data_IF_877684405141
#
_entry.id   IF_877684405141
#
_cell.length_a   1.000
_cell.length_b   1.000
_cell.length_c   1.000
_cell.angle_alpha   90.00
_cell.angle_beta   90.00
_cell.angle_gamma   90.00
#
_symmetry.space_group_name_H-M   'P 1'
#
loop_
_entity.id
_entity.type
_entity.pdbx_description
1 polymer ?
#
# COMPACT_ATOMS: atom_id res chain seq x y z
N UNK A 1 -10.82 -59.78 28.11
CA UNK A 1 -10.36 -61.04 29.19
C UNK A 1 -8.87 -62.09 27.80
N UNK A 2 -8.26 -62.24 28.27
CA UNK A 2 -7.49 -61.85 29.68
C UNK A 2 -6.25 -61.44 29.80
N UNK A 3 -6.08 -60.37 30.69
CA UNK A 3 -4.62 -60.39 31.99
C UNK A 3 -3.65 -61.19 31.60
N UNK A 4 -2.28 -60.16 32.08
CA UNK A 4 -2.14 -60.07 33.54
C UNK A 4 -0.91 -59.37 33.70
N UNK A 5 -1.29 -58.32 34.96
CA UNK A 5 0.05 -57.82 35.66
C UNK A 5 0.70 -59.19 36.71
N UNK A 6 1.75 -59.11 37.38
CA UNK A 6 1.74 -58.22 38.15
C UNK A 6 3.66 -57.87 38.58
N UNK A 7 3.81 -56.85 38.83
CA UNK A 7 4.65 -56.26 40.59
C UNK A 7 5.96 -57.49 40.49
N UNK A 8 7.04 -56.59 41.23
CA UNK A 8 7.77 -56.51 42.34
C UNK A 8 8.96 -55.43 42.59
N UNK A 9 9.03 -54.58 43.14
CA UNK A 9 9.89 -54.07 43.94
C UNK A 9 10.98 -54.67 44.91
N UNK A 10 12.36 -55.22 44.55
CA UNK A 10 12.79 -54.85 45.96
C UNK A 10 14.36 -54.12 45.45
N UNK A 11 14.94 -53.06 45.66
CA UNK A 11 16.55 -53.02 45.77
C UNK A 11 16.64 -52.09 46.67
N UNK A 12 17.80 -53.46 47.27
CA UNK A 12 18.62 -52.86 48.03
C UNK A 12 19.30 -53.87 48.23
N UNK A 13 20.74 -53.83 48.45
CA UNK A 13 21.97 -54.35 49.39
C UNK A 13 23.46 -53.66 48.89
N UNK A 14 23.81 -52.63 49.26
CA UNK A 14 24.97 -52.21 49.41
C UNK A 14 26.36 -53.26 48.56
N UNK A 15 26.87 -51.57 48.13
CA UNK A 15 28.56 -51.14 48.04
C UNK A 15 29.24 -52.26 48.04
N UNK A 16 30.22 -52.97 47.62
CA UNK A 16 31.30 -53.02 47.63
C UNK A 16 32.14 -52.68 45.79
N UNK A 17 32.93 -51.80 46.27
CA UNK A 17 34.06 -50.56 45.37
C UNK A 17 35.33 -51.88 44.76
N UNK A 18 35.22 -51.32 43.17
CA UNK A 18 36.85 -50.98 42.76
C UNK A 18 36.83 -51.71 41.38
N UNK A 19 36.92 -50.77 40.61
CA UNK A 19 37.58 -50.70 39.14
C UNK A 19 36.67 -49.81 38.32
N UNK A 20 36.26 -48.71 38.62
CA UNK A 20 35.40 -47.35 37.53
C UNK A 20 37.30 -47.23 36.71
N UNK A 21 37.54 -47.47 35.70
CA UNK A 21 38.31 -46.97 34.77
C UNK A 21 37.32 -45.74 34.33
N UNK A 22 38.26 -44.50 34.70
CA UNK A 22 38.24 -43.14 34.27
C UNK A 22 37.55 -43.25 33.03
N UNK A 23 36.34 -43.17 32.65
CA UNK A 23 35.58 -42.33 31.58
C UNK A 23 36.43 -40.71 30.88
N UNK A 24 36.87 -40.78 29.70
CA UNK A 24 37.82 -39.53 29.66
C UNK A 24 36.68 -38.30 29.66
N UNK A 25 36.91 -37.60 30.51
CA UNK A 25 35.99 -35.96 30.58
C UNK A 25 36.32 -35.63 29.59
N UNK A 26 35.20 -35.33 28.74
CA UNK A 26 35.20 -34.62 27.38
C UNK A 26 35.12 -33.10 27.99
N UNK A 27 36.37 -32.36 27.93
CA UNK A 27 36.47 -30.55 28.22
C UNK A 27 35.35 -30.23 27.48
N UNK A 28 34.68 -29.43 28.18
CA UNK A 28 32.98 -28.59 27.40
C UNK A 28 33.25 -27.60 26.74
N UNK A 29 35.29 -27.34 26.44
CA UNK A 29 35.15 -26.20 26.07
C UNK A 29 36.10 -26.19 24.16
N UNK A 30 35.87 -27.37 23.87
CA UNK A 30 35.94 -27.54 22.50
C UNK A 30 35.15 -27.30 21.29
N UNK A 31 33.63 -27.19 22.02
CA UNK A 31 32.84 -26.93 20.77
C UNK A 31 32.05 -25.32 20.72
N UNK A 32 32.56 -24.37 21.14
CA UNK A 32 32.67 -22.93 21.55
C UNK A 32 32.83 -22.30 20.17
N UNK A 33 33.77 -22.68 19.37
CA UNK A 33 34.58 -21.54 17.93
C UNK A 33 33.69 -22.14 16.66
N UNK A 34 32.43 -22.79 17.08
CA UNK A 34 31.65 -23.17 15.65
C UNK A 34 30.43 -22.64 15.39
N UNK A 35 30.28 -21.83 16.68
CA UNK A 35 29.03 -20.79 16.62
C UNK A 35 28.82 -19.48 16.69
N UNK A 36 30.11 -18.96 17.11
CA UNK A 36 30.37 -17.33 17.69
C UNK A 36 32.02 -17.63 17.29
N UNK A 37 32.35 -16.52 16.59
CA UNK A 37 33.63 -15.57 16.48
C UNK A 37 33.93 -14.29 17.75
N UNK A 38 34.66 -14.55 18.03
CA UNK A 38 35.52 -13.31 18.89
C UNK A 38 35.85 -12.62 18.10
N UNK A 39 35.68 -11.30 18.12
CA UNK A 39 35.89 -10.35 17.19
C UNK A 39 36.90 -9.53 18.38
N UNK A 40 37.15 -9.02 19.12
CA UNK A 40 38.20 -8.54 20.57
C UNK A 40 37.09 -7.35 21.26
N UNK A 41 38.89 -6.29 21.29
CA UNK A 41 38.25 -5.57 22.58
C UNK A 41 37.26 -4.03 21.61
N UNK A 42 36.78 -3.32 21.91
CA UNK A 42 35.16 -2.39 21.91
C UNK A 42 35.06 -1.60 23.00
N UNK A 43 35.00 -0.48 22.68
CA UNK A 43 34.60 0.89 23.58
C UNK A 43 33.19 0.40 23.77
N UNK A 44 32.60 0.42 24.65
CA UNK A 44 30.41 0.02 25.15
C UNK A 44 30.06 0.55 24.40
N UNK A 45 30.58 2.28 24.63
CA UNK A 45 29.66 3.06 23.91
C UNK A 45 30.50 3.86 22.56
N UNK A 46 29.88 4.38 21.26
CA UNK A 46 30.50 5.44 20.78
C UNK A 46 29.36 6.53 20.56
N UNK A 47 29.97 7.97 20.89
CA UNK A 47 29.58 9.63 20.56
C UNK A 47 28.34 9.35 21.41
N UNK A 48 28.50 8.30 22.96
CA UNK A 48 27.27 8.35 23.89
C UNK A 48 26.36 6.98 23.64
N UNK A 49 26.32 6.83 22.80
CA UNK A 49 25.58 5.62 22.51
C UNK A 49 26.24 4.43 22.87
N UNK A 50 25.29 3.28 23.40
CA UNK A 50 25.88 1.72 23.50
C UNK A 50 26.25 1.28 22.20
N UNK A 51 27.19 0.34 22.22
CA UNK A 51 27.29 -0.49 21.26
C UNK A 51 26.74 -1.22 20.73
N UNK A 52 25.90 -2.16 21.76
CA UNK A 52 24.76 -3.21 20.95
C UNK A 52 23.57 -2.43 22.31
N UNK A 53 22.59 -2.81 21.56
CA UNK A 53 21.29 -1.57 22.54
C UNK A 53 19.98 -1.99 22.26
N UNK A 54 20.22 -3.48 21.56
CA UNK A 54 18.77 -4.39 20.90
C UNK A 54 18.34 -5.37 22.37
N UNK A 55 18.96 -5.73 23.27
CA UNK A 55 18.92 -6.78 24.75
C UNK A 55 20.07 -6.93 25.47
N UNK A 56 19.69 -6.82 26.82
CA UNK A 56 20.66 -6.93 27.51
C UNK A 56 20.30 -7.58 28.98
N UNK A 57 21.59 -8.53 29.32
CA UNK A 57 21.26 -9.30 30.94
C UNK A 57 22.18 -9.46 31.94
N UNK A 58 21.97 -9.44 33.36
CA UNK A 58 23.87 -9.36 34.17
C UNK A 58 23.33 -10.35 35.03
N UNK A 59 24.27 -10.69 36.13
CA UNK A 59 25.01 -11.51 36.82
C UNK A 59 25.92 -12.00 37.31
N UNK A 60 25.91 -12.91 38.49
CA UNK A 60 27.10 -13.01 39.24
C UNK A 60 27.77 -14.44 38.70
N UNK A 61 27.00 -15.01 37.89
CA UNK A 61 27.15 -15.86 37.13
C UNK A 61 27.56 -16.04 35.65
N UNK A 62 28.09 -14.98 34.91
CA UNK A 62 28.38 -14.36 34.04
C UNK A 62 29.26 -15.63 33.15
N UNK A 63 29.06 -15.91 31.92
CA UNK A 63 30.13 -16.42 31.09
C UNK A 63 29.76 -16.08 29.70
N UNK A 64 30.95 -16.44 28.99
CA UNK A 64 30.64 -16.10 27.33
C UNK A 64 29.50 -16.97 27.16
N UNK A 65 28.97 -18.46 27.52
CA UNK A 65 28.67 -19.33 26.68
C UNK A 65 27.19 -18.68 27.07
N UNK A 66 26.75 -18.15 28.41
CA UNK A 66 25.26 -18.03 28.59
C UNK A 66 25.43 -16.77 28.21
N UNK A 67 26.10 -15.87 27.78
CA UNK A 67 25.93 -14.83 27.29
C UNK A 67 25.57 -14.99 25.63
N UNK A 68 26.15 -16.19 25.25
CA UNK A 68 25.92 -16.41 23.83
C UNK A 68 24.68 -16.68 23.63
N UNK A 69 24.15 -17.59 24.38
CA UNK A 69 23.29 -18.51 24.40
C UNK A 69 21.70 -17.32 24.69
N UNK A 70 21.53 -16.41 25.75
CA UNK A 70 20.97 -15.52 25.53
C UNK A 70 20.75 -14.64 24.32
N UNK A 71 21.76 -14.32 23.85
CA UNK A 71 22.29 -13.02 22.39
C UNK A 71 21.90 -13.87 21.10
N UNK A 72 21.30 -15.13 21.13
CA UNK A 72 21.49 -16.44 20.10
C UNK A 72 20.52 -16.05 19.11
N UNK A 73 19.47 -15.14 19.42
CA UNK A 73 19.00 -14.22 18.26
C UNK A 73 19.39 -13.58 17.45
N UNK A 74 20.62 -13.02 18.02
CA UNK A 74 21.02 -11.55 17.33
C UNK A 74 22.46 -11.74 16.70
N UNK A 75 22.96 -10.79 15.93
CA UNK A 75 24.05 -10.83 15.03
C UNK A 75 25.27 -10.87 16.03
N UNK A 76 25.38 -9.89 17.06
CA UNK A 76 26.57 -9.53 17.74
C UNK A 76 26.06 -9.90 19.50
N UNK A 77 26.98 -10.45 20.31
CA UNK A 77 26.69 -10.55 21.39
C UNK A 77 28.30 -9.77 22.57
N UNK A 78 28.61 -8.73 23.35
CA UNK A 78 29.42 -8.23 24.17
C UNK A 78 29.21 -8.37 25.36
N UNK A 79 29.77 -8.71 26.25
CA UNK A 79 30.69 -8.89 27.72
C UNK A 79 30.88 -7.66 28.23
N UNK A 80 30.68 -6.91 29.28
CA UNK A 80 30.96 -5.51 29.94
C UNK A 80 31.19 -6.07 31.60
N UNK A 81 32.25 -5.43 32.05
CA UNK A 81 31.92 -5.52 33.44
C UNK A 81 32.35 -6.51 34.29
N UNK A 82 32.64 -7.76 33.96
CA UNK A 82 32.87 -9.14 34.02
C UNK A 82 31.51 -9.62 33.93
N UNK A 83 30.12 -8.81 34.21
CA UNK A 83 28.62 -9.56 34.44
C UNK A 83 28.00 -9.30 33.80
N UNK A 84 28.39 -8.21 32.73
CA UNK A 84 27.07 -7.63 31.92
C UNK A 84 26.67 -8.21 30.67
N UNK A 85 25.50 -8.69 30.02
CA UNK A 85 25.84 -9.48 28.59
C UNK A 85 25.23 -8.10 27.27
N UNK A 86 25.23 -7.64 26.36
CA UNK A 86 24.34 -6.79 25.52
C UNK A 86 24.49 -7.47 24.27
N UNK A 87 23.03 -7.71 23.90
CA UNK A 87 23.07 -8.06 22.23
C UNK A 87 22.86 -7.27 21.26
N UNK A 88 23.15 -7.26 19.81
CA UNK A 88 22.70 -6.07 18.99
C UNK A 88 23.49 -6.71 17.57
N UNK A 89 22.58 -6.20 16.64
CA UNK A 89 22.66 -6.61 15.16
C UNK A 89 23.29 -5.22 14.46
N UNK A 90 23.57 -4.16 14.63
CA UNK A 90 24.30 -3.19 14.52
C UNK A 90 25.85 -2.86 15.04
N UNK A 91 26.55 -2.74 14.42
CA UNK A 91 27.84 -2.77 15.32
C UNK A 91 28.86 -1.03 15.11
N UNK A 92 27.92 -0.31 16.52
CA UNK A 92 28.55 0.93 16.77
C UNK A 92 29.82 0.74 17.47
N UNK A 93 30.80 0.51 16.67
CA UNK A 93 31.92 -0.18 17.51
C UNK A 93 32.98 0.82 16.86
N UNK A 94 34.30 1.09 17.97
CA UNK A 94 35.85 1.75 17.93
C UNK A 94 36.24 0.37 18.79
N UNK A 95 37.32 -0.18 17.87
CA UNK A 95 37.92 -1.66 18.46
C UNK A 95 39.33 -0.76 19.43
N UNK A 96 39.28 -1.11 20.71
CA UNK A 96 40.55 -0.73 21.32
C UNK A 96 41.56 -1.99 21.70
N UNK A 97 42.34 -1.28 22.60
CA UNK A 97 43.65 -2.68 22.94
C UNK A 97 43.18 -4.02 23.50
N UNK A 98 43.67 -5.10 23.12
CA UNK A 98 43.34 -6.10 23.44
C UNK A 98 43.57 -5.96 24.94
N UNK A 99 44.63 -5.45 25.91
CA UNK A 99 44.60 -5.37 27.18
C UNK A 99 44.07 -4.73 27.73
N UNK A 100 42.61 -3.65 27.36
CA UNK A 100 41.43 -2.97 27.64
C UNK A 100 40.45 -4.37 28.25
N UNK A 101 40.58 -5.25 27.96
CA UNK A 101 39.51 -6.29 28.13
C UNK A 101 40.10 -7.16 29.10
N UNK A 102 40.21 -6.36 30.08
CA UNK A 102 40.99 -7.00 31.80
C UNK A 102 39.83 -7.83 32.89
N UNK A 103 38.60 -7.74 32.68
CA UNK A 103 38.09 -8.01 33.43
C UNK A 103 37.44 -9.50 33.50
N UNK A 104 37.79 -10.53 34.58
CA UNK A 104 37.36 -12.24 34.48
C UNK A 104 35.57 -11.73 34.40
N UNK A 105 35.25 -12.86 33.66
CA UNK A 105 33.74 -13.47 33.83
C UNK A 105 33.29 -14.08 35.24
N UNK A 106 32.44 -13.09 35.88
CA UNK A 106 32.06 -13.77 36.95
C UNK A 106 31.52 -15.03 37.21
N UNK A 107 30.98 -15.40 36.92
CA UNK A 107 30.74 -16.96 36.37
C UNK A 107 32.41 -17.82 36.10
N UNK A 108 33.20 -17.48 35.24
CA UNK A 108 34.56 -17.97 34.80
C UNK A 108 35.61 -17.13 34.73
N UNK A 109 36.13 -17.10 35.79
CA UNK A 109 37.52 -16.61 35.69
C UNK A 109 38.29 -16.81 34.63
N UNK A 110 38.43 -17.58 34.25
CA UNK A 110 39.52 -18.00 33.13
C UNK A 110 38.67 -17.18 31.65
N UNK A 111 37.73 -17.03 31.48
CA UNK A 111 37.23 -16.08 30.36
C UNK A 111 37.44 -14.75 30.51
N UNK A 112 37.35 -13.93 29.25
CA UNK A 112 37.29 -12.45 29.29
C UNK A 112 35.91 -11.84 29.25
N UNK A 113 35.67 -10.76 30.15
CA UNK A 113 34.05 -10.14 30.01
C UNK A 113 34.18 -8.59 30.18
N UNK A 114 35.42 -8.26 29.13
CA UNK A 114 35.70 -6.44 28.52
C UNK A 114 36.10 -6.09 29.95
N UNK A 115 35.42 -4.81 30.08
CA UNK A 115 35.62 -3.92 31.34
C UNK A 115 35.26 -2.96 31.25
N UNK A 116 35.47 -2.12 32.81
CA UNK A 116 34.60 -0.42 32.68
C UNK A 116 34.33 0.06 31.37
N UNK A 117 33.35 0.40 31.00
CA UNK A 117 32.84 0.19 29.78
C UNK A 117 33.86 -0.05 28.28
N UNK A 118 34.33 -1.12 28.61
CA UNK A 118 34.75 -2.17 27.33
C UNK A 118 33.82 -2.98 27.35
N UNK A 119 33.75 -3.54 25.85
CA UNK A 119 32.95 -4.87 25.23
C UNK A 119 33.93 -5.92 24.99
N UNK A 120 33.71 -7.15 25.50
CA UNK A 120 34.49 -8.27 25.02
C UNK A 120 33.47 -8.81 23.80
N UNK A 121 33.87 -8.31 22.70
CA UNK A 121 32.66 -8.81 21.40
C UNK A 121 32.79 -10.29 20.56
N UNK A 122 31.34 -10.26 19.88
CA UNK A 122 31.10 -11.60 19.41
C UNK A 122 30.60 -11.41 18.67
N UNK A 123 30.66 -12.40 17.19
CA UNK A 123 29.73 -12.75 16.09
C UNK A 123 29.08 -13.56 16.30
N UNK A 124 27.92 -13.51 15.95
CA UNK A 124 27.24 -14.64 16.20
C UNK A 124 26.68 -15.89 14.67
N UNK A 125 27.71 -16.62 14.43
CA UNK A 125 28.08 -17.09 13.25
C UNK A 125 26.94 -17.75 11.82
N UNK A 126 25.61 -18.19 13.21
CA UNK A 126 24.78 -18.70 12.61
C UNK A 126 23.24 -17.58 12.63
N UNK A 127 23.32 -16.44 12.61
CA UNK A 127 22.64 -15.34 12.80
C UNK A 127 22.15 -15.23 11.48
N UNK A 128 20.87 -15.55 11.45
CA UNK A 128 19.76 -15.22 9.90
C UNK A 128 19.28 -13.41 10.23
N UNK A 129 20.11 -12.81 9.04
CA UNK A 129 19.71 -11.77 8.46
C UNK A 129 18.12 -11.63 8.22
N UNK A 130 17.17 -11.16 9.48
CA UNK A 130 15.92 -10.77 9.29
C UNK A 130 15.48 -9.92 8.35
N UNK A 131 14.81 -10.36 7.38
CA UNK A 131 14.04 -9.17 6.38
C UNK A 131 12.44 -9.16 6.72
N UNK A 132 12.20 -8.02 6.46
CA UNK A 132 10.94 -7.01 6.16
C UNK A 132 9.77 -8.57 5.26
N UNK A 133 8.94 -8.62 5.99
CA UNK A 133 8.07 -10.00 5.02
C UNK A 133 7.34 -10.11 3.69
N UNK A 134 8.05 -10.56 3.07
CA UNK A 134 7.07 -10.20 1.71
C UNK A 134 5.82 -10.45 1.58
N UNK A 135 5.09 -9.85 1.54
CA UNK A 135 3.53 -9.72 1.73
C UNK A 135 3.29 -9.52 0.23
N UNK A 136 1.65 -9.53 0.36
CA UNK A 136 1.42 -9.03 -1.12
C UNK A 136 0.96 -7.92 -1.19
N UNK A 137 0.95 -7.40 0.56
CA UNK A 137 0.66 -5.96 0.52
C UNK A 137 2.12 -5.26 0.86
N UNK A 138 2.59 -3.72 0.38
CA UNK A 138 3.86 -3.21 0.51
C UNK A 138 4.14 -2.68 1.59
N UNK A 139 5.21 -3.20 2.09
CA UNK A 139 6.07 -2.48 3.19
C UNK A 139 6.17 -1.12 3.41
N UNK A 140 5.77 -0.46 4.62
CA UNK A 140 5.68 0.70 4.14
C UNK A 140 7.18 1.47 5.32
N UNK A 141 6.98 0.53 6.36
CA UNK A 141 8.36 0.89 7.23
C UNK A 141 8.10 0.91 8.76
N UNK A 142 9.33 0.87 9.66
CA UNK A 142 8.99 0.72 10.61
C UNK A 142 8.94 2.11 11.01
N UNK A 143 8.21 2.22 12.45
CA UNK A 143 7.75 3.41 13.11
C UNK A 143 7.75 3.42 14.18
N UNK A 144 7.86 5.08 14.84
CA UNK A 144 8.04 5.19 16.46
C UNK A 144 6.88 5.12 17.20
N UNK A 145 6.57 3.95 17.94
CA UNK A 145 5.53 4.11 18.86
C UNK A 145 5.88 4.35 20.26
N UNK A 146 5.68 5.67 20.74
CA UNK A 146 5.50 6.43 21.94
C UNK A 146 4.28 6.11 22.43
N UNK A 147 4.09 5.73 24.13
CA UNK A 147 2.88 5.11 24.27
C UNK A 147 1.88 6.44 24.83
N UNK A 148 1.81 8.13 24.77
CA UNK A 148 1.03 8.60 24.56
C UNK A 148 -0.01 8.71 23.42
N UNK A 149 0.64 8.92 22.32
CA UNK A 149 0.20 8.99 21.05
C UNK A 149 0.75 8.16 19.86
N UNK A 150 0.09 6.45 20.33
CA UNK A 150 0.46 5.51 19.57
C UNK A 150 0.07 5.90 18.22
N UNK A 151 1.28 4.98 17.72
CA UNK A 151 1.21 5.11 15.86
C UNK A 151 -0.15 4.74 15.33
N UNK A 152 -0.55 3.38 15.87
CA UNK A 152 -1.72 3.13 15.60
C UNK A 152 -2.52 2.64 16.87
N UNK A 153 -3.41 3.58 17.41
CA UNK A 153 -3.79 4.02 18.56
C UNK A 153 -5.13 3.15 18.35
N UNK A 154 -6.05 2.20 17.81
CA UNK A 154 -6.51 1.84 17.77
C UNK A 154 -6.19 -0.16 17.31
N UNK A 155 -7.16 -0.59 17.77
CA UNK A 155 -7.30 -2.93 17.50
C UNK A 155 -6.17 -3.07 17.81
N UNK A 156 -5.12 -3.40 18.86
CA UNK A 156 -4.36 -3.88 18.81
C UNK A 156 -4.77 -5.60 19.16
N UNK A 157 -3.55 -6.24 18.12
CA UNK A 157 -3.75 -7.23 18.26
C UNK A 157 -2.71 -8.37 18.86
N UNK A 158 -2.94 -8.82 19.76
CA UNK A 158 -2.03 -9.48 20.42
C UNK A 158 -2.32 -11.19 19.94
N UNK A 159 -1.03 -11.92 19.83
CA UNK A 159 -0.89 -13.58 20.01
C UNK A 159 0.23 -13.99 19.76
N UNK A 160 0.11 -15.71 20.91
CA UNK A 160 1.10 -15.90 20.94
C UNK A 160 2.00 -16.80 19.81
N UNK A 161 1.29 -16.58 18.60
CA UNK A 161 1.43 -16.78 17.15
C UNK A 161 1.86 -15.84 16.20
N UNK A 162 1.85 -14.87 16.80
CA UNK A 162 2.00 -13.91 15.69
C UNK A 162 3.20 -13.96 14.00
N UNK A 163 2.19 -13.29 13.10
CA UNK A 163 3.22 -13.07 11.86
C UNK A 163 2.94 -12.22 11.11
N UNK A 164 3.88 -11.61 10.35
CA UNK A 164 3.49 -10.92 9.63
C UNK A 164 2.46 -10.59 8.57
N UNK A 165 1.52 -11.75 8.21
CA UNK A 165 0.62 -12.10 7.45
C UNK A 165 -0.27 -11.30 8.06
N UNK A 166 -0.47 -12.51 9.68
CA UNK A 166 -1.85 -11.97 10.77
C UNK A 166 -1.73 -10.48 11.14
N UNK A 167 -0.70 -9.81 11.37
CA UNK A 167 -0.69 -8.27 11.51
C UNK A 167 -0.97 -7.85 10.27
N UNK A 168 -1.00 -7.90 9.51
CA UNK A 168 -1.29 -7.17 8.02
C UNK A 168 -2.77 -7.73 7.71
N UNK A 169 -3.51 -8.72 7.92
CA UNK A 169 -4.62 -9.12 7.34
C UNK A 169 -5.77 -8.20 8.25
N UNK A 170 -5.21 -8.45 9.59
CA UNK A 170 -5.95 -7.23 11.11
C UNK A 170 -6.14 -5.61 11.09
N UNK A 171 -5.11 -5.44 10.44
CA UNK A 171 -4.69 -3.99 9.80
C UNK A 171 -4.79 -3.62 8.42
N UNK A 172 -5.59 -4.06 7.80
CA UNK A 172 -6.23 -4.05 6.22
C UNK A 172 -7.10 -2.83 6.53
N UNK A 173 -7.90 -2.26 7.13
CA UNK A 173 -8.69 -1.25 7.31
C UNK A 173 -8.26 0.06 7.95
N UNK A 174 -7.25 0.04 8.59
CA UNK A 174 -6.78 1.67 9.28
C UNK A 174 -5.28 2.13 8.35
N UNK A 175 -5.45 3.40 8.96
CA UNK A 175 -4.07 4.22 8.66
C UNK A 175 -3.15 4.69 9.65
N UNK A 176 -2.36 4.95 9.11
CA UNK A 176 -1.11 5.13 9.73
C UNK A 176 -0.02 6.22 9.56
N UNK A 177 1.00 6.53 10.97
CA UNK A 177 1.91 8.02 10.54
C UNK A 177 3.03 7.45 11.75
N UNK A 178 4.59 8.08 11.02
CA UNK A 178 5.47 8.42 11.90
C UNK A 178 6.30 7.32 11.54
N UNK A 179 7.10 7.68 10.42
CA UNK A 179 8.22 6.17 10.02
C UNK A 179 9.61 7.05 10.94
N UNK A 180 10.73 5.29 11.60
CA UNK A 180 11.80 5.27 12.11
C UNK A 180 12.42 4.44 10.68
N UNK A 181 13.68 4.88 11.53
CA UNK A 181 14.72 3.98 10.48
C UNK A 181 14.63 2.49 10.43
N UNK A 182 14.43 1.28 10.20
CA UNK A 182 14.58 0.69 9.73
C UNK A 182 15.66 -0.74 10.44
N UNK A 183 16.43 0.22 10.82
CA UNK A 183 17.26 -0.92 11.85
C UNK A 183 16.61 -1.38 12.82
N UNK A 184 16.12 -0.21 13.72
CA UNK A 184 14.94 0.04 14.57
C UNK A 184 14.18 -1.06 15.26
N UNK A 185 13.51 -1.57 13.86
CA UNK A 185 12.72 -2.70 14.50
C UNK A 185 13.19 -4.08 13.89
N UNK A 186 13.65 -4.95 15.21
CA UNK A 186 14.21 -5.89 15.23
C UNK A 186 13.93 -6.80 16.14
N UNK A 187 12.64 -6.95 16.07
CA UNK A 187 11.76 -8.00 17.15
C UNK A 187 11.49 -8.91 15.54
N UNK A 188 12.00 -10.11 16.17
CA UNK A 188 11.39 -11.84 15.29
C UNK A 188 9.85 -11.82 14.99
N UNK A 189 8.88 -12.45 14.64
CA UNK A 189 7.49 -12.49 14.76
C UNK A 189 7.69 -13.86 15.59
N UNK A 190 6.29 -14.18 16.48
CA UNK A 190 6.65 -15.25 17.33
C UNK A 190 6.17 -16.27 16.72
N UNK A 191 5.14 -16.30 15.04
CA UNK A 191 4.84 -17.54 14.47
C UNK A 191 5.64 -17.75 13.13
N UNK A 192 6.57 -17.04 13.26
CA UNK A 192 7.97 -16.68 12.27
C UNK A 192 9.21 -16.14 12.44
N UNK A 193 10.23 -16.65 13.11
CA UNK A 193 11.46 -15.65 12.72
C UNK A 193 12.60 -15.34 12.32
N UNK A 194 11.90 -15.55 10.72
CA UNK A 194 12.75 -15.51 9.96
C UNK A 194 12.13 -13.74 9.46
N UNK A 195 10.79 -13.32 10.24
CA UNK A 195 10.26 -11.91 9.58
C UNK A 195 10.49 -10.87 10.68
N UNK A 196 10.01 -10.05 10.59
CA UNK A 196 9.96 -8.64 12.00
C UNK A 196 8.52 -8.62 12.16
N UNK A 197 8.41 -7.91 13.55
CA UNK A 197 7.43 -7.66 13.62
C UNK A 197 7.76 -6.75 14.74
N UNK A 198 7.99 -5.42 14.65
CA UNK A 198 8.06 -4.33 15.30
C UNK A 198 9.74 -4.43 15.81
N UNK A 199 9.54 -3.38 17.21
CA UNK A 199 10.49 -3.50 18.70
C UNK A 199 9.78 -2.76 19.48
N UNK A 200 10.56 -3.20 20.65
CA UNK A 200 9.98 -2.49 22.50
C UNK A 200 9.48 -1.31 21.55
N UNK A 201 9.65 -0.43 21.28
CA UNK A 201 8.73 1.24 21.13
C UNK A 201 8.81 1.30 19.44
N UNK A 202 8.70 0.30 18.49
CA UNK A 202 9.02 0.62 17.33
C UNK A 202 7.65 -0.67 16.54
N UNK A 203 6.74 -0.06 15.58
CA UNK A 203 5.86 -1.07 14.42
C UNK A 203 6.34 -0.83 13.00
N UNK A 204 6.44 -2.38 13.11
CA UNK A 204 6.36 -2.65 11.39
C UNK A 204 4.96 -2.76 11.05
N UNK A 205 4.80 -1.50 9.83
CA UNK A 205 3.75 -1.72 9.35
C UNK A 205 3.95 -1.97 8.00
N UNK A 206 2.59 -2.54 7.56
CA UNK A 206 2.47 -2.55 6.24
C UNK A 206 0.85 -2.34 5.28
N UNK A 207 0.64 -1.68 4.36
CA UNK A 207 -0.15 -1.18 4.01
C UNK A 207 0.50 0.20 2.61
N UNK A 208 -0.86 0.67 2.36
CA UNK A 208 -0.62 1.61 1.27
C UNK A 208 0.37 2.93 1.41
N UNK A 209 1.53 2.92 0.64
CA UNK A 209 2.53 3.83 0.85
C UNK A 209 1.87 5.41 0.77
N UNK A 210 0.96 5.31 -0.72
CA UNK A 210 0.32 7.04 -1.04
C UNK A 210 -1.07 7.09 -0.13
N UNK A 211 -1.54 8.47 0.34
CA UNK A 211 -2.28 8.58 0.68
C UNK A 211 -3.40 9.51 -0.14
N UNK A 212 -4.54 9.61 -0.84
CA UNK A 212 -5.23 9.96 -1.40
C UNK A 212 -5.63 11.33 -0.62
N UNK A 213 -5.83 12.60 -1.11
CA UNK A 213 -6.53 13.94 -0.01
C UNK A 213 -7.93 13.40 0.01
N UNK A 214 -8.05 13.99 1.46
CA UNK A 214 -9.60 13.24 1.89
C UNK A 214 -10.60 14.41 0.75
N UNK A 215 -10.29 15.59 0.53
CA UNK A 215 -10.78 16.69 0.33
C UNK A 215 -9.41 17.45 -0.86
N UNK A 216 -10.69 17.99 -1.99
CA UNK A 216 -9.62 18.47 -2.86
C UNK A 216 -10.60 19.36 -3.89
N UNK A 217 -10.58 20.81 -3.52
CA UNK A 217 -11.47 21.73 -4.28
C UNK A 217 -13.09 21.82 -3.97
N UNK A 218 -13.16 21.25 -3.15
CA UNK A 218 -14.79 21.08 -2.51
C UNK A 218 -15.04 19.36 -3.01
N UNK A 219 -14.47 18.11 -3.59
CA UNK A 219 -14.45 17.36 -4.13
C UNK A 219 -14.22 16.58 -2.54
N UNK A 220 -14.48 15.34 -2.45
CA UNK A 220 -14.25 14.71 -1.15
C UNK A 220 -14.09 12.98 -1.90
N UNK A 221 -12.79 12.68 -1.65
CA UNK A 221 -12.56 11.15 -1.82
C UNK A 221 -13.44 10.10 -1.68
N UNK A 222 -13.85 9.28 -2.47
CA UNK A 222 -14.61 8.46 -2.52
C UNK A 222 -13.75 6.66 -2.78
N UNK A 223 -12.54 6.51 -3.07
CA UNK A 223 -11.81 5.67 -2.95
C UNK A 223 -11.25 5.09 -4.30
N UNK A 224 -10.34 3.93 -4.42
CA UNK A 224 -9.64 3.17 -5.41
C UNK A 224 -11.22 2.74 -6.26
N UNK A 225 -10.97 2.76 -7.40
CA UNK A 225 -11.95 1.91 -8.60
C UNK A 225 -11.64 1.37 -9.76
N UNK A 226 -12.07 0.41 -10.52
CA UNK A 226 -11.75 0.00 -11.63
C UNK A 226 -11.98 0.67 -12.61
N UNK A 227 -11.25 0.96 -13.80
CA UNK A 227 -11.26 1.65 -14.73
C UNK A 227 -10.88 0.90 -16.24
N UNK A 228 -11.62 -0.10 -16.57
CA UNK A 228 -10.98 -0.49 -17.98
C UNK A 228 -12.05 -0.09 -18.81
N UNK A 229 -10.72 -0.49 -20.44
CA UNK A 229 -11.18 -0.09 -21.64
C UNK A 229 -13.00 -0.09 -22.06
N UNK A 230 -13.35 -1.17 -22.09
CA UNK A 230 -14.86 -2.14 -21.81
C UNK A 230 -15.61 -1.62 -21.25
N UNK A 231 -15.35 -0.93 -20.07
CA UNK A 231 -16.05 -0.76 -18.70
C UNK A 231 -15.53 0.45 -18.04
N UNK A 232 -15.27 1.42 -18.72
CA UNK A 232 -15.11 3.02 -17.98
C UNK A 232 -15.78 3.23 -16.39
N UNK A 233 -14.68 4.11 -15.65
CA UNK A 233 -16.18 4.43 -14.61
C UNK A 233 -16.68 5.56 -14.61
N UNK A 234 -15.89 6.83 -15.71
CA UNK A 234 -16.20 7.84 -15.86
C UNK A 234 -16.48 8.17 -17.36
N UNK A 235 -17.12 8.37 -18.04
CA UNK A 235 -17.16 9.05 -19.44
C UNK A 235 -17.25 10.52 -19.91
N UNK A 236 -17.00 11.13 -19.03
CA UNK A 236 -16.44 12.75 -19.42
C UNK A 236 -16.08 13.05 -20.28
N UNK A 237 -14.95 14.05 -20.23
CA UNK A 237 -13.64 14.90 -21.02
C UNK A 237 -13.02 13.83 -20.05
N UNK A 238 -11.76 13.47 -20.95
CA UNK A 238 -10.35 12.77 -20.15
C UNK A 238 -8.90 13.90 -20.69
N UNK A 239 -8.36 14.28 -20.03
CA UNK A 239 -7.22 15.45 -19.79
C UNK A 239 -5.79 14.22 -19.56
N UNK A 240 -4.63 14.81 -20.32
CA UNK A 240 -3.80 14.41 -19.72
C UNK A 240 -2.55 15.43 -20.01
N UNK A 241 -1.93 15.47 -18.91
CA UNK A 241 -0.81 16.63 -18.26
C UNK A 241 0.45 15.35 -17.62
N UNK A 242 1.48 15.72 -17.70
CA UNK A 242 2.39 15.07 -16.74
C UNK A 242 3.15 15.77 -15.75
N UNK A 243 2.68 17.28 -15.49
CA UNK A 243 2.31 17.33 -14.17
C UNK A 243 0.86 17.19 -13.41
N UNK A 244 0.40 16.22 -13.77
CA UNK A 244 -1.35 16.01 -13.08
C UNK A 244 -1.16 16.14 -11.52
N UNK A 245 -2.09 16.87 -10.90
CA UNK A 245 -2.30 16.46 -9.29
C UNK A 245 -4.05 16.81 -9.00
N UNK A 246 -4.44 15.91 -8.11
CA UNK A 246 -5.90 16.09 -7.82
C UNK A 246 -6.45 17.03 -7.91
N UNK A 247 -5.59 18.59 -7.51
CA UNK A 247 -6.08 19.51 -7.81
C UNK A 247 -6.40 20.13 -9.01
N UNK A 248 -5.19 19.98 -9.88
CA UNK A 248 -5.25 20.69 -11.24
C UNK A 248 -6.25 19.64 -12.28
N UNK A 249 -6.20 18.28 -11.47
CA UNK A 249 -7.62 17.48 -11.98
C UNK A 249 -9.01 18.22 -11.52
N UNK A 250 -9.33 18.63 -10.41
CA UNK A 250 -10.93 18.67 -10.31
C UNK A 250 -10.66 20.30 -11.08
N UNK A 251 -9.83 20.90 -11.47
CA UNK A 251 -9.95 22.40 -11.86
C UNK A 251 -10.53 22.20 -13.29
N UNK A 252 -9.50 21.23 -14.18
CA UNK A 252 -10.10 20.73 -15.70
C UNK A 252 -11.46 19.60 -15.77
N UNK A 253 -11.99 19.08 -14.59
CA UNK A 253 -13.12 18.74 -14.43
C UNK A 253 -14.35 19.85 -14.15
N UNK A 254 -14.16 20.77 -13.69
CA UNK A 254 -15.34 21.82 -13.87
C UNK A 254 -17.23 21.82 -14.42
N UNK A 255 -17.85 21.69 -13.86
CA UNK A 255 -18.91 21.14 -13.88
C UNK A 255 -19.37 19.92 -13.96
N UNK A 256 -18.34 19.24 -13.87
CA UNK A 256 -18.99 18.05 -13.75
C UNK A 256 -18.96 17.04 -12.22
N UNK A 257 -19.73 16.68 -11.69
CA UNK A 257 -19.67 16.35 -10.35
C UNK A 257 -18.32 14.89 -9.52
N UNK A 258 -18.20 15.04 -10.66
CA UNK A 258 -17.00 13.44 -10.33
C UNK A 258 -15.74 13.66 -11.61
N UNK A 259 -14.92 13.33 -10.72
CA UNK A 259 -13.51 13.36 -11.24
C UNK A 259 -12.65 12.22 -10.91
N UNK A 260 -11.52 11.78 -11.54
CA UNK A 260 -10.59 10.20 -11.65
C UNK A 260 -9.18 10.60 -11.92
N UNK A 261 -8.42 9.56 -11.10
CA UNK A 261 -6.77 10.23 -11.71
C UNK A 261 -6.55 8.99 -11.86
N UNK A 262 -6.07 8.53 -12.91
CA UNK A 262 -5.42 7.03 -13.51
C UNK A 262 -3.89 7.46 -14.06
N UNK A 263 -3.29 6.44 -13.90
CA UNK A 263 -1.80 6.50 -14.71
C UNK A 263 -0.84 7.39 -14.47
N UNK A 264 -0.66 7.95 -13.06
CA UNK A 264 -0.04 9.58 -12.54
C UNK A 264 -0.18 10.50 -13.38
N UNK A 265 -1.09 10.67 -14.33
CA UNK A 265 -0.79 11.96 -15.46
C UNK A 265 -2.11 12.39 -16.33
N UNK A 266 -3.30 10.73 -16.11
CA UNK A 266 -4.43 11.30 -16.96
C UNK A 266 -5.88 11.80 -15.68
N UNK A 267 -6.68 12.03 -16.04
CA UNK A 267 -7.41 12.71 -15.98
C UNK A 267 -8.42 12.40 -16.14
N UNK A 268 -10.21 12.06 -15.80
CA UNK A 268 -11.03 11.39 -16.01
C UNK A 268 -12.07 12.32 -16.02
N UNK A 269 -12.95 12.96 -16.09
CA UNK A 269 -14.47 14.01 -15.59
C UNK A 269 -15.48 12.65 -16.05
N UNK A 270 -16.61 12.66 -15.16
CA UNK A 270 -17.93 12.76 -15.18
C UNK A 270 -18.97 13.07 -14.51
N UNK A 271 -20.42 12.89 -15.72
CA UNK A 271 -21.57 13.40 -15.15
C UNK A 271 -22.23 12.13 -13.99
N UNK A 272 -21.42 10.69 -13.56
CA UNK A 272 -21.89 10.15 -13.52
C UNK A 272 -20.89 9.35 -13.08
N UNK A 273 -20.73 8.38 -11.52
CA UNK A 273 -19.68 7.19 -11.70
C UNK A 273 -20.66 5.82 -12.06
N UNK A 274 -20.56 4.94 -12.88
CA UNK A 274 -21.01 4.46 -13.66
C UNK A 274 -20.91 2.97 -12.44
N UNK A 275 -21.98 2.28 -13.46
CA UNK A 275 -22.29 0.74 -12.29
C UNK A 275 -21.11 -0.31 -12.91
N UNK A 276 -20.39 -0.06 -13.70
CA UNK A 276 -19.31 -0.88 -14.21
C UNK A 276 -17.89 -0.66 -12.84
N UNK A 277 -18.24 0.55 -12.69
CA UNK A 277 -17.09 1.13 -11.39
C UNK A 277 -17.07 0.11 -10.23
N UNK A 278 -16.26 -1.07 -9.82
CA UNK A 278 -16.27 -1.52 -8.37
C UNK A 278 -15.11 -0.59 -7.37
N UNK A 279 -15.32 -0.69 -5.94
CA UNK A 279 -14.41 -0.19 -5.49
C UNK A 279 -13.53 -1.47 -5.30
N UNK A 280 -12.08 -1.21 -4.89
CA UNK A 280 -11.09 -2.18 -5.17
C UNK A 280 -10.04 -1.57 -3.85
N UNK A 281 -9.20 -2.18 -3.38
CA UNK A 281 -8.15 -1.82 -2.27
C UNK A 281 -7.31 -0.74 -2.17
N UNK A 282 -7.58 0.16 -1.46
CA UNK A 282 -6.82 1.45 -1.94
C UNK A 282 -5.12 1.67 -2.29
N UNK A 283 -4.41 0.22 -2.29
CA UNK A 283 -3.43 0.05 -2.46
C UNK A 283 -3.55 -0.25 -4.20
N UNK A 284 -4.51 -0.83 -4.75
CA UNK A 284 -4.60 -0.58 -6.55
C UNK A 284 -4.42 0.85 -7.13
N UNK A 285 -4.37 1.74 -6.60
CA UNK A 285 -4.21 3.25 -7.00
C UNK A 285 -2.85 3.71 -6.36
N UNK A 286 -1.80 2.98 -6.41
CA UNK A 286 -0.66 3.76 -5.53
C UNK A 286 0.71 4.51 -6.74
N UNK A 287 0.06 4.35 -7.90
CA UNK A 287 0.64 5.34 -8.85
C UNK A 287 1.11 6.82 -8.36
N UNK A 288 2.08 7.08 -8.24
CA UNK A 288 2.60 8.70 -8.17
C UNK A 288 1.88 9.39 -9.29
N UNK A 289 1.42 10.55 -8.58
CA UNK A 289 1.27 11.91 -9.47
C UNK A 289 1.89 12.30 -9.96
N UNK A 290 2.04 12.84 -11.18
CA UNK A 290 3.73 13.31 -12.19
C UNK A 290 3.64 14.54 -11.69
N UNK A 291 2.70 15.28 -10.96
CA UNK A 291 3.34 16.51 -10.21
C UNK A 291 3.45 16.76 -8.87
N UNK A 292 3.10 15.35 -8.42
CA UNK A 292 3.19 15.05 -6.77
C UNK A 292 3.72 13.74 -6.70
N UNK A 293 4.14 13.69 -6.12
CA UNK A 293 4.95 12.04 -5.86
C UNK A 293 4.62 11.28 -4.62
N UNK A 294 4.33 12.43 -3.91
CA UNK A 294 3.62 12.39 -2.22
C UNK A 294 2.12 11.68 -2.32
N UNK A 295 1.65 11.98 -3.58
CA UNK A 295 0.15 11.92 -4.04
C UNK A 295 -0.42 10.67 -4.70
N UNK A 296 -1.36 10.15 -4.23
CA UNK A 296 -1.78 8.74 -5.52
C UNK A 296 -2.43 8.89 -6.48
N UNK A 297 -2.23 9.03 -7.96
CA UNK A 297 -3.24 9.31 -8.95
C UNK A 297 -3.33 7.54 -10.22
N UNK A 298 -4.24 7.17 -9.35
CA UNK A 298 -4.42 5.91 -9.61
C UNK A 298 -3.38 4.76 -10.16
N UNK A 299 -3.28 4.22 -11.03
CA UNK A 299 -2.67 2.61 -11.70
C UNK A 299 -3.23 2.35 -13.01
N UNK A 300 -2.55 1.49 -13.73
CA UNK A 300 -3.69 0.72 -14.85
C UNK A 300 -4.48 0.03 -14.68
N UNK A 301 -5.95 0.63 -15.34
CA UNK A 301 -7.18 0.08 -14.89
C UNK A 301 -7.38 0.73 -13.77
N UNK A 302 -7.25 1.41 -13.47
CA UNK A 302 -7.45 1.97 -11.73
C UNK A 302 -7.68 3.50 -11.39
N UNK A 303 -8.73 4.13 -10.64
CA UNK A 303 -9.00 5.25 -10.74
C UNK A 303 -9.12 5.76 -9.03
N UNK A 304 -8.47 6.52 -8.88
CA UNK A 304 -8.84 7.36 -7.39
C UNK A 304 -10.27 8.45 -7.68
N UNK A 305 -10.99 7.85 -6.80
CA UNK A 305 -12.08 8.73 -8.25
C UNK A 305 -12.64 9.41 -6.38
N UNK A 306 -13.04 11.30 -6.80
CA UNK A 306 -13.69 11.94 -6.34
C UNK A 306 -14.71 12.97 -6.59
N UNK A 307 -15.80 13.15 -5.45
CA UNK A 307 -16.93 14.03 -5.83
C UNK A 307 -17.20 14.81 -4.78
N UNK A 308 -17.80 15.56 -5.98
CA UNK A 308 -18.83 16.82 -5.57
C UNK A 308 -20.34 16.86 -5.69
N UNK A 309 -21.48 17.06 -4.96
CA UNK A 309 -22.57 16.96 -4.97
C UNK A 309 -23.57 18.61 -5.34
N UNK A 310 -22.50 19.60 -5.28
CA UNK A 310 -23.02 20.81 -5.25
C UNK A 310 -23.25 21.07 -6.77
N UNK A 311 -21.70 20.33 -7.57
CA UNK A 311 -21.68 20.44 -9.17
C UNK A 311 -22.47 19.92 -9.74
N UNK A 312 -23.29 20.43 -9.90
CA UNK A 312 -24.77 20.11 -11.41
C UNK A 312 -24.29 19.79 -12.22
N UNK A 313 -24.48 18.46 -12.81
CA UNK A 313 -23.80 17.96 -14.72
C UNK A 313 -24.29 19.26 -15.24
N UNK A 314 -23.80 19.83 -16.28
CA UNK A 314 -24.29 20.25 -17.64
C UNK A 314 -24.90 20.10 -18.18
N UNK A 315 -26.19 20.59 -18.72
CA UNK A 315 -27.55 20.62 -19.47
C UNK A 315 -27.34 20.99 -20.94
N UNK A 316 -28.32 19.92 -21.76
CA UNK A 316 -28.40 20.54 -23.12
C UNK A 316 -29.51 21.19 -23.69
N UNK A 317 -29.83 22.26 -24.00
CA UNK A 317 -30.92 22.76 -24.26
C UNK A 317 -32.02 21.68 -24.57
N UNK A 318 -33.26 21.80 -24.44
CA UNK A 318 -34.60 20.96 -24.54
C UNK A 318 -34.65 20.69 -25.96
N UNK A 319 -34.54 22.07 -26.54
CA UNK A 319 -34.94 22.40 -28.40
C UNK A 319 -33.82 23.34 -28.59
N UNK A 320 -33.63 22.77 -29.90
CA UNK A 320 -32.66 23.93 -30.52
C UNK A 320 -33.38 23.66 -32.04
N UNK A 321 -33.87 25.20 -32.88
CA UNK A 321 -34.41 24.89 -34.20
C UNK A 321 -35.92 24.10 -34.02
N UNK A 322 -35.43 23.74 -34.72
CA UNK A 322 -36.95 23.04 -34.96
C UNK A 322 -36.75 21.04 -34.35
N UNK A 323 -35.57 20.69 -33.49
CA UNK A 323 -35.47 19.71 -33.20
C UNK A 323 -35.82 19.73 -31.55
N UNK A 324 -36.05 18.32 -30.87
CA UNK A 324 -36.20 18.44 -29.53
C UNK A 324 -35.53 17.09 -28.59
N UNK A 325 -34.63 17.57 -27.80
CA UNK A 325 -33.64 16.45 -27.30
C UNK A 325 -34.78 15.21 -27.10
N UNK A 326 -33.80 14.00 -27.68
CA UNK A 326 -34.48 12.62 -27.38
C UNK A 326 -33.61 12.25 -26.60
N UNK A 327 -32.50 12.27 -26.00
CA UNK A 327 -31.46 11.74 -25.26
C UNK A 327 -30.30 10.93 -25.31
N UNK A 328 -29.35 10.08 -24.74
CA UNK A 328 -28.26 9.75 -25.16
C UNK A 328 -28.51 8.60 -25.67
N UNK A 329 -27.94 7.74 -26.85
CA UNK A 329 -27.98 6.98 -27.67
C UNK A 329 -26.86 5.69 -27.80
N UNK A 330 -26.54 4.82 -27.98
CA UNK A 330 -25.96 4.15 -28.38
C UNK A 330 -25.01 3.98 -29.59
N UNK A 331 -23.84 4.29 -30.23
CA UNK A 331 -23.50 4.41 -31.52
C UNK A 331 -22.44 3.37 -31.36
N UNK A 332 -22.18 2.57 -32.60
CA UNK A 332 -21.07 1.94 -33.53
C UNK A 332 -20.86 2.13 -34.98
N UNK A 333 -19.23 1.29 -35.30
CA UNK A 333 -19.34 1.17 -36.64
C UNK A 333 -19.89 0.38 -37.20
N UNK A 334 -19.76 -0.78 -36.51
CA UNK A 334 -21.10 -1.89 -37.22
C UNK A 334 -22.27 -1.50 -37.15
N UNK A 335 -23.28 -0.22 -36.38
CA UNK A 335 -24.45 -0.43 -36.25
C UNK A 335 -24.30 1.46 -35.84
N UNK A 336 -24.45 2.28 -36.96
CA UNK A 336 -24.20 3.58 -36.80
C UNK A 336 -25.80 3.96 -36.53
N UNK A 337 -26.05 4.83 -35.53
CA UNK A 337 -26.95 5.41 -34.67
C UNK A 337 -28.20 6.59 -35.73
N UNK A 338 -26.88 7.04 -36.16
CA UNK A 338 -27.31 7.96 -37.43
C UNK A 338 -26.58 8.03 -38.79
N UNK A 339 -26.99 7.32 -39.51
CA UNK A 339 -26.29 6.52 -40.98
C UNK A 339 -26.27 7.59 -41.94
N UNK A 340 -26.84 9.52 -42.30
CA UNK A 340 -26.26 10.46 -43.15
C UNK A 340 -25.09 10.83 -43.05
N UNK A 341 -25.25 11.96 -43.06
CA UNK A 341 -24.10 12.86 -43.25
C UNK A 341 -23.50 13.04 -41.70
N UNK A 342 -21.77 13.73 -41.84
CA UNK A 342 -20.70 13.94 -40.62
C UNK A 342 -20.04 15.51 -40.86
N UNK A 343 -20.12 15.85 -39.44
CA UNK A 343 -19.56 17.18 -39.87
C UNK A 343 -18.61 16.97 -38.45
N UNK A 344 -16.82 17.17 -38.59
CA UNK A 344 -16.31 17.44 -37.61
C UNK A 344 -15.50 18.40 -37.58
N UNK A 345 -16.12 19.15 -36.16
CA UNK A 345 -15.38 20.45 -35.91
C UNK A 345 -14.77 20.86 -34.89
N UNK A 346 -13.67 21.25 -33.88
CA UNK A 346 -12.74 21.60 -33.03
C UNK A 346 -13.47 22.81 -31.97
N UNK A 347 -14.48 23.28 -33.05
CA UNK A 347 -15.36 24.70 -32.48
C UNK A 347 -17.12 24.00 -32.18
N UNK A 348 -17.04 22.51 -32.13
CA UNK A 348 -18.64 21.86 -31.85
C UNK A 348 -19.54 22.49 -30.98
N UNK A 349 -21.17 22.58 -31.79
CA UNK A 349 -21.99 23.05 -30.46
C UNK A 349 -23.22 22.43 -31.03
N UNK A 350 -24.12 22.40 -30.44
CA UNK A 350 -25.32 22.05 -30.62
C UNK A 350 -25.92 22.19 -31.50
N UNK A 351 -26.48 24.18 -31.83
CA UNK A 351 -26.40 24.52 -32.69
C UNK A 351 -26.08 24.87 -33.92
N UNK A 352 -24.15 24.29 -33.75
CA UNK A 352 -24.07 24.03 -35.01
C UNK A 352 -24.51 22.69 -35.93
N UNK A 353 -24.42 22.12 -34.89
CA UNK A 353 -24.75 20.19 -35.49
C UNK A 353 -26.54 20.83 -35.99
N UNK A 354 -26.94 21.25 -35.11
CA UNK A 354 -28.72 21.32 -35.87
C UNK A 354 -28.63 22.15 -36.86
N UNK A 355 -27.93 23.00 -37.54
CA UNK A 355 -27.77 23.81 -38.46
C UNK A 355 -27.10 23.35 -39.54
N UNK A 356 -25.87 22.29 -39.52
CA UNK A 356 -25.84 21.57 -40.42
C UNK A 356 -26.50 20.54 -40.66
N UNK A 357 -27.08 19.96 -40.08
CA UNK A 357 -28.21 19.23 -40.01
C UNK A 357 -29.88 19.24 -40.62
N UNK A 358 -29.76 20.35 -40.81
CA UNK A 358 -31.61 21.36 -41.19
C UNK A 358 -32.21 20.49 -41.75
N UNK A 359 -31.57 19.86 -43.05
CA UNK A 359 -32.29 18.82 -43.88
C UNK A 359 -32.41 17.14 -43.29
N UNK A 360 -32.24 17.00 -42.35
CA UNK A 360 -32.26 15.81 -41.42
C UNK A 360 -33.69 15.62 -40.58
N UNK A 361 -34.00 14.23 -40.45
CA UNK A 361 -34.71 13.82 -39.33
C UNK A 361 -34.53 14.02 -37.64
N UNK A 362 -33.69 13.76 -37.75
CA UNK A 362 -31.89 13.67 -36.47
C UNK A 362 -30.89 14.21 -37.02
N UNK A 363 -30.51 14.85 -35.59
CA UNK A 363 -28.94 15.10 -35.64
C UNK A 363 -28.78 14.28 -34.21
N UNK A 364 -27.00 14.06 -34.34
CA UNK A 364 -26.64 13.33 -32.99
C UNK A 364 -24.73 14.58 -32.70
N UNK A 365 -24.50 14.64 -31.09
CA UNK A 365 -23.49 14.73 -31.22
C UNK A 365 -22.32 13.66 -30.45
N UNK A 366 -21.29 13.65 -31.06
CA UNK A 366 -20.49 11.92 -30.26
C UNK A 366 -19.10 13.32 -30.42
N UNK A 367 -18.34 12.52 -29.10
CA UNK A 367 -16.85 12.38 -29.29
C UNK A 367 -16.63 14.14 -29.11
N UNK A 368 -17.11 14.74 -28.69
CA UNK A 368 -17.07 16.56 -28.47
C UNK A 368 -17.24 17.43 -29.39
N UNK A 369 -16.58 16.81 -30.72
CA UNK A 369 -16.46 17.60 -31.96
C UNK A 369 -17.35 16.84 -32.98
N UNK A 370 -17.95 15.72 -32.73
CA UNK A 370 -18.42 14.99 -34.01
C UNK A 370 -19.85 15.24 -34.06
N UNK A 371 -20.40 15.53 -35.45
CA UNK A 371 -22.29 15.53 -35.41
C UNK A 371 -22.08 14.79 -36.91
N UNK A 372 -23.67 13.98 -36.41
CA UNK A 372 -24.40 12.89 -36.85
C UNK A 372 -25.50 13.18 -37.81
N UNK A 373 -25.60 13.38 -38.72
CA UNK A 373 -27.56 13.22 -38.97
C UNK A 373 -27.79 11.97 -39.89
N UNK A 374 -28.87 12.06 -39.81
CA UNK A 374 -29.94 10.76 -40.02
C UNK A 374 -31.44 10.96 -40.21
N UNK A 375 -32.21 10.21 -41.34
CA UNK A 375 -33.39 10.25 -40.92
C UNK A 375 -34.25 9.16 -40.21
N UNK A 376 -33.07 7.73 -40.21
CA UNK A 376 -33.50 7.17 -38.58
C UNK A 376 -32.69 6.93 -38.19
N UNK A 377 -33.42 6.77 -36.35
CA UNK A 377 -32.49 6.71 -35.10
C UNK A 377 -32.38 4.89 -34.95
N UNK A 378 -31.34 4.64 -35.22
CA UNK A 378 -30.95 3.30 -34.84
C UNK A 378 -30.06 3.34 -33.20
N UNK A 379 -30.00 2.71 -32.43
CA UNK A 379 -29.25 2.23 -31.64
C UNK A 379 -30.07 2.15 -30.43
N UNK A 380 -29.28 1.54 -29.00
CA UNK A 380 -30.54 1.79 -27.84
C UNK A 380 -30.06 3.29 -26.81
N UNK A 381 -31.63 3.72 -26.24
CA UNK A 381 -31.45 4.96 -25.25
C UNK A 381 -30.65 4.15 -24.49
N UNK A 382 -29.87 5.02 -23.88
CA UNK A 382 -29.46 4.94 -22.39
C UNK A 382 -29.43 5.95 -21.40
N UNK A 383 -28.64 6.27 -19.92
CA UNK A 383 -28.79 6.74 -19.19
C UNK A 383 -27.94 8.04 -19.92
N UNK A 384 -28.62 9.26 -19.57
CA UNK A 384 -28.17 10.60 -20.10
C UNK A 384 -27.04 11.27 -19.96
N UNK A 385 -26.42 10.75 -18.85
CA UNK A 385 -25.02 11.04 -18.20
C UNK A 385 -23.82 9.92 -18.88
N UNK A 386 -24.08 9.01 -19.67
CA UNK A 386 -23.44 8.41 -20.53
C UNK A 386 -22.57 9.19 -21.63
N UNK A 387 -23.53 10.21 -21.89
CA UNK A 387 -22.94 11.11 -23.35
C UNK A 387 -22.64 12.37 -22.39
N UNK A 388 -21.35 11.97 -21.22
CA UNK A 388 -21.06 12.52 -20.59
C UNK A 388 -19.91 14.18 -20.89
N UNK A 389 -19.24 13.66 -22.23
CA UNK A 389 -18.40 14.51 -23.01
C UNK A 389 -18.72 16.31 -23.29
N UNK A 390 -18.01 17.13 -22.68
CA UNK A 390 -18.80 18.71 -23.21
C UNK A 390 -18.47 18.56 -24.85
N UNK A 391 -18.99 19.41 -25.36
CA UNK A 391 -18.73 20.50 -26.58
C UNK A 391 -17.36 21.49 -26.54
N UNK A 392 -16.84 20.69 -28.07
CA UNK A 392 -15.46 21.54 -28.45
C UNK A 392 -15.79 22.95 -28.45
N UNK A 393 -16.79 23.90 -28.88
CA UNK A 393 -17.30 25.13 -28.96
C UNK A 393 -17.77 25.65 -27.50
N UNK A 394 -18.77 24.65 -26.82
CA UNK A 394 -19.10 25.57 -26.01
C UNK A 394 -19.03 24.26 -24.85
N UNK A 395 -18.33 24.56 -23.28
CA UNK A 395 -18.25 23.85 -22.14
C UNK A 395 -19.64 23.90 -21.19
N UNK A 396 -20.68 24.53 -21.55
CA UNK A 396 -22.05 24.28 -20.90
C UNK A 396 -22.58 23.60 -21.56
N UNK A 397 -22.69 22.60 -22.37
CA UNK A 397 -23.29 21.81 -23.21
C UNK A 397 -22.23 20.78 -23.37
N UNK A 398 -23.03 19.53 -23.57
CA UNK A 398 -22.71 18.09 -23.57
C UNK A 398 -23.04 17.59 -25.36
N UNK A 399 -21.89 17.03 -25.71
CA UNK A 399 -21.61 16.61 -27.22
C UNK A 399 -21.09 15.28 -27.14
N UNK A 400 -21.86 14.18 -26.66
CA UNK A 400 -21.87 12.93 -26.40
C UNK A 400 -20.84 12.39 -26.00
N UNK A 401 -20.20 11.44 -26.07
CA UNK A 401 -19.27 10.31 -25.44
C UNK A 401 -19.06 9.60 -26.83
N UNK A 402 -17.72 8.74 -26.43
CA UNK A 402 -17.14 7.41 -26.78
C UNK A 402 -18.43 6.71 -26.55
N UNK A 403 -18.43 6.02 -28.42
CA UNK A 403 -19.72 5.51 -28.60
C UNK A 403 -20.72 5.78 -28.02
N UNK A 404 -21.10 7.30 -27.92
CA UNK A 404 -22.52 7.68 -27.37
C UNK A 404 -22.70 9.12 -28.30
N UNK A 405 -24.05 8.81 -28.81
CA UNK A 405 -24.49 9.98 -29.27
C UNK A 405 -25.67 10.76 -28.09
N UNK A 406 -25.50 12.35 -28.18
CA UNK A 406 -26.58 12.90 -27.98
C UNK A 406 -27.05 13.30 -29.02
N UNK A 407 -28.74 12.68 -28.57
CA UNK A 407 -29.50 12.79 -30.15
C UNK A 407 -30.68 13.98 -29.93
N UNK A 408 -30.97 14.42 -31.12
CA UNK A 408 -32.25 15.24 -31.42
C UNK A 408 -33.12 14.82 -32.48
N UNK A 409 -34.36 15.31 -31.97
CA UNK A 409 -35.00 14.89 -33.45
C UNK A 409 -36.08 16.10 -33.81
N UNK A 410 -36.77 15.82 -34.96
CA UNK A 410 -38.01 16.85 -35.32
C UNK A 410 -38.93 16.86 -34.50
N UNK A 411 -39.48 17.73 -34.21
CA UNK A 411 -40.91 17.24 -33.22
C UNK A 411 -42.01 17.21 -33.83
N UNK A 412 -42.95 15.98 -33.39
CA UNK A 412 -43.95 15.68 -34.31
C UNK A 412 -44.99 16.48 -34.49
N UNK A 413 -44.35 17.60 -34.31
CA UNK A 413 -46.38 18.53 -33.90
C UNK A 413 -45.99 19.32 -35.75
N UNK A 414 -44.97 19.75 -36.47
CA UNK A 414 -44.71 20.02 -37.49
C UNK A 414 -44.95 19.38 -38.68
N UNK A 415 -45.58 17.92 -38.60
CA UNK A 415 -45.97 17.47 -39.71
C UNK A 415 -47.57 17.43 -40.51
N UNK A 416 -48.61 18.03 -39.92
CA UNK A 416 -49.80 18.10 -39.36
C UNK A 416 -50.19 19.29 -40.33
N UNK A 417 -49.87 20.55 -40.92
CA UNK A 417 -49.96 21.35 -41.20
C UNK A 417 -48.97 21.79 -42.96
N UNK A 418 -49.32 20.61 -43.81
CA UNK A 418 -48.53 21.04 -44.87
C UNK A 418 -49.15 20.08 -46.32
N UNK A 419 -50.18 20.38 -46.16
CA UNK A 419 -50.92 20.27 -47.81
C UNK A 419 -52.34 20.87 -47.66
N UNK A 420 -51.56 21.71 -48.61
CA UNK A 420 -52.69 22.88 -49.54
C UNK A 420 -51.91 23.47 -50.84
#
# INVERSE_FOLDING_TARGET
>A
MPSTLPLLRAASLLCLVAGATALPQASPCAELPALFTRLGCYAGKVNGVRTLTSASTGGDSMTVGTCAAFCSAYKYFGLEYGRECWCGDEQLATAVDESQCSFPCSGNSKQTCGAGAIQDLYINNRFIQRKPATLKIPYIGCFVDDGPKRVLPQNLLGSDDMTAAKCADHCAAFEFFGKAPESECSFSCSGDKTTICGAGKRISVWGTRLIAPRKVDGYTYQGCYTDKNNARALTGQVFREPSMTPKSCAASCAGYPWFGLEYGTQCFCGTELLSSAKKVAEYECNMECGGNADIPCGDADRLNVYFNPDVKPVGNPKTVGKYSAKGCYTDSQSLRSLGGAVLRRSDMTVEMCAGYCVNFEHFGLEFSSQCFCGNSLGGEKVSKYQCGMLCAGNNSQLCGGPDRLTVYGRDEKSAAFGDF
#
